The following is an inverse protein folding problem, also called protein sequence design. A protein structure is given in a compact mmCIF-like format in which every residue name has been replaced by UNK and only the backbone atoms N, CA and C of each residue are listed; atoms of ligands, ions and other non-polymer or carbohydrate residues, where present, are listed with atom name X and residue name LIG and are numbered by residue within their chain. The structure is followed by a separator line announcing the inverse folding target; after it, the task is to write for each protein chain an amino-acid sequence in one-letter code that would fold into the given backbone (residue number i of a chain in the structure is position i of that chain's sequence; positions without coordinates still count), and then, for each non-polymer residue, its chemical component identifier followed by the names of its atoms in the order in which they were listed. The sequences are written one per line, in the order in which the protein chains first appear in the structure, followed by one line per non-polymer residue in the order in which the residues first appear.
data_IF_611847409107
#
_entry.id   IF_611847409107
#
_cell.length_a   1.000
_cell.length_b   1.000
_cell.length_c   1.000
_cell.angle_alpha   90.00
_cell.angle_beta   90.00
_cell.angle_gamma   90.00
#
_symmetry.space_group_name_H-M   'P 1'
#
loop_
_entity.id
_entity.type
_entity.pdbx_description
1 polymer ?
#
# COMPACT_ATOMS: atom_id res chain seq x y z
N UNK A 1 14.71 -22.80 -1.82
CA UNK A 1 15.55 -21.93 -2.89
C UNK A 1 15.55 -20.60 -2.45
N UNK A 2 16.88 -20.23 -3.38
CA UNK A 2 16.73 -18.56 -3.49
C UNK A 2 15.79 -17.85 -3.66
N UNK A 3 14.89 -16.64 -3.42
CA UNK A 3 14.37 -15.71 -3.64
C UNK A 3 14.36 -14.58 -4.02
N UNK A 4 13.73 -13.87 -5.11
CA UNK A 4 14.29 -12.43 -5.18
C UNK A 4 13.06 -11.80 -5.56
N UNK A 5 12.51 -10.69 -4.65
CA UNK A 5 11.80 -9.61 -4.39
C UNK A 5 12.16 -8.50 -4.84
N UNK A 6 11.39 -8.06 -6.11
CA UNK A 6 11.57 -6.68 -6.63
C UNK A 6 10.59 -5.75 -5.89
N UNK A 7 10.82 -4.34 -5.49
CA UNK A 7 10.02 -3.26 -4.91
C UNK A 7 9.55 -2.40 -6.11
N UNK A 8 8.60 -1.48 -6.53
CA UNK A 8 8.77 -0.57 -7.04
C UNK A 8 8.22 0.78 -5.87
N UNK A 9 8.89 1.56 -5.84
CA UNK A 9 8.29 2.85 -4.84
C UNK A 9 8.79 3.94 -5.86
N UNK A 10 7.79 4.89 -5.03
CA UNK A 10 7.68 6.09 -5.75
C UNK A 10 7.68 7.67 -4.82
N UNK A 11 8.76 7.33 -3.81
CA UNK A 11 9.14 8.09 -3.29
C UNK A 11 10.30 8.50 -2.73
N UNK A 12 11.21 9.15 -2.80
CA UNK A 12 12.80 9.42 -2.57
C UNK A 12 13.00 8.95 -1.27
N UNK A 13 12.17 8.95 -0.20
CA UNK A 13 12.28 8.67 1.59
C UNK A 13 12.20 7.07 1.41
N UNK A 14 11.60 6.19 0.42
CA UNK A 14 10.99 5.04 0.55
C UNK A 14 12.19 3.91 1.40
N UNK A 15 13.52 4.56 1.54
CA UNK A 15 14.35 3.90 2.68
C UNK A 15 14.03 3.47 3.96
N UNK A 16 13.12 4.72 4.53
CA UNK A 16 12.74 4.98 5.97
C UNK A 16 11.46 4.77 5.94
N UNK A 17 10.54 4.74 4.81
CA UNK A 17 9.30 4.64 5.26
C UNK A 17 9.13 3.23 4.98
N UNK A 18 9.67 2.63 4.30
CA UNK A 18 9.18 1.56 3.11
C UNK A 18 9.91 0.43 3.55
N UNK A 19 11.61 0.66 3.17
CA UNK A 19 12.59 -0.67 3.33
C UNK A 19 13.21 -0.69 4.80
N UNK A 20 13.84 0.10 5.34
CA UNK A 20 13.94 -0.22 6.81
C UNK A 20 12.90 -0.43 7.82
N UNK A 21 11.76 -0.18 8.00
CA UNK A 21 11.02 -0.68 8.83
C UNK A 21 9.81 -2.05 8.61
N UNK A 22 10.20 -2.20 7.28
CA UNK A 22 9.35 -3.60 6.55
C UNK A 22 9.96 -4.71 6.07
N UNK A 23 11.42 -4.14 5.04
CA UNK A 23 11.35 -4.69 3.88
C UNK A 23 12.80 -5.41 4.68
N UNK A 24 13.68 -4.69 4.91
CA UNK A 24 15.00 -5.04 5.73
C UNK A 24 14.74 -5.98 6.84
N UNK A 25 13.75 -6.05 7.75
CA UNK A 25 13.50 -7.02 9.09
C UNK A 25 12.94 -8.33 8.24
N UNK A 26 11.79 -7.85 6.97
CA UNK A 26 11.68 -9.15 6.53
C UNK A 26 12.47 -9.53 5.93
N UNK A 27 13.21 -9.41 5.17
CA UNK A 27 14.28 -10.15 4.41
C UNK A 27 15.30 -10.85 5.48
N UNK A 28 15.40 -10.21 7.21
CA UNK A 28 16.65 -10.48 7.89
C UNK A 28 16.10 -11.61 8.58
N UNK A 29 14.37 -12.04 8.49
CA UNK A 29 13.74 -13.00 9.02
C UNK A 29 13.49 -14.11 8.31
N UNK A 30 13.46 -13.80 7.08
CA UNK A 30 13.12 -15.22 5.94
C UNK A 30 14.66 -15.02 5.01
N UNK A 31 14.62 -16.82 5.59
CA UNK A 31 15.87 -17.70 5.12
C UNK A 31 15.99 -17.64 3.52
N UNK A 32 17.13 -17.08 2.84
CA UNK A 32 17.66 -16.90 1.35
C UNK A 32 16.40 -16.54 0.66
N UNK A 33 15.93 -15.02 1.03
CA UNK A 33 15.19 -14.16 0.56
C UNK A 33 16.18 -12.57 0.41
N UNK A 34 16.23 -12.25 -0.76
CA UNK A 34 16.47 -10.96 -0.81
C UNK A 34 15.57 -10.05 -1.92
N UNK A 35 16.02 -8.61 -1.50
CA UNK A 35 14.80 -7.62 -1.96
C UNK A 35 15.36 -7.02 -2.49
N UNK A 36 15.36 -6.12 -3.41
CA UNK A 36 15.83 -5.44 -4.76
C UNK A 36 15.08 -3.88 -4.81
N UNK A 37 14.91 -3.14 -5.08
CA UNK A 37 14.06 -1.45 -5.30
C UNK A 37 14.43 -1.40 -6.70
N UNK A 38 13.45 -0.78 -7.28
CA UNK A 38 13.44 0.49 -8.59
C UNK A 38 12.40 1.52 -7.89
N UNK A 39 12.98 2.33 -8.04
CA UNK A 39 12.51 3.83 -7.67
C UNK A 39 12.42 5.10 -8.94
N UNK A 40 11.27 5.11 -8.81
CA UNK A 40 11.13 6.65 -9.14
C UNK A 40 9.97 7.64 -8.65
N UNK A 41 10.51 8.23 -8.07
CA UNK A 41 9.58 9.45 -7.64
C UNK A 41 9.24 10.65 -8.46
N UNK A 42 8.81 10.40 -9.67
CA UNK A 42 8.41 11.29 -10.58
C UNK A 42 7.45 10.77 -10.83
N UNK A 43 6.88 9.38 -10.44
CA UNK A 43 5.79 8.94 -10.43
C UNK A 43 4.44 9.29 -10.37
N UNK A 44 5.02 9.29 -8.64
CA UNK A 44 3.83 10.01 -7.48
C UNK A 44 3.41 11.35 -8.42
N UNK A 45 4.61 12.32 -8.55
CA UNK A 45 3.86 13.96 -8.68
C UNK A 45 3.37 13.95 -9.87
N UNK A 46 3.52 12.83 -11.12
CA UNK A 46 2.70 12.60 -12.20
C UNK A 46 1.36 12.18 -12.30
N UNK A 47 0.71 11.22 -11.03
CA UNK A 47 -0.06 10.82 -10.55
C UNK A 47 -1.03 11.45 -9.82
N UNK A 48 -0.14 12.27 -9.03
CA UNK A 48 -0.89 13.41 -8.38
C UNK A 48 -1.59 15.05 -9.52
N UNK A 49 -0.51 15.34 -10.50
CA UNK A 49 -0.42 16.35 -11.01
C UNK A 49 -1.49 16.00 -12.36
N UNK A 50 -1.92 14.87 -12.63
CA UNK A 50 -3.00 13.72 -13.24
C UNK A 50 -4.38 13.44 -13.05
N UNK A 51 -4.43 13.42 -11.58
CA UNK A 51 -6.02 13.35 -11.12
C UNK A 51 -5.82 11.83 -10.82
N UNK A 52 -4.98 11.02 -11.25
CA UNK A 52 -4.88 9.88 -11.31
C UNK A 52 -3.95 9.40 -12.43
N UNK A 53 -3.63 7.35 -12.40
CA UNK A 53 -3.02 6.83 -13.25
C UNK A 53 -2.85 7.31 -14.61
N UNK A 54 -1.41 7.96 -15.26
CA UNK A 54 -1.67 8.15 -16.40
C UNK A 54 -1.67 7.01 -17.56
N UNK A 55 -2.04 7.28 -18.76
CA UNK A 55 -1.03 6.11 -19.62
C UNK A 55 0.46 6.25 -19.70
N UNK A 56 1.18 7.48 -19.38
CA UNK A 56 2.75 7.35 -19.01
C UNK A 56 3.23 6.53 -17.71
N UNK A 57 2.31 6.92 -16.86
CA UNK A 57 2.81 5.94 -15.50
C UNK A 57 2.27 4.56 -15.74
N UNK A 58 1.63 3.96 -16.56
CA UNK A 58 1.34 2.45 -16.83
C UNK A 58 2.43 2.05 -17.76
N UNK A 59 3.14 2.94 -18.36
CA UNK A 59 3.95 2.45 -19.36
C UNK A 59 5.41 2.31 -18.87
N UNK A 60 5.78 3.66 -17.71
CA UNK A 60 6.91 3.22 -17.11
C UNK A 60 6.97 1.91 -16.08
N UNK A 61 5.49 1.89 -15.75
CA UNK A 61 5.11 0.94 -14.75
C UNK A 61 5.80 -0.39 -14.97
N UNK A 62 5.16 -0.76 -16.10
CA UNK A 62 5.46 -1.94 -16.78
C UNK A 62 7.08 -2.07 -17.54
N UNK A 63 7.41 -0.99 -17.89
CA UNK A 63 8.79 -1.28 -18.50
C UNK A 63 9.88 -1.43 -16.94
N UNK A 64 9.37 -0.78 -15.72
CA UNK A 64 10.33 -1.29 -14.21
C UNK A 64 10.10 -2.90 -13.86
N UNK A 65 8.97 -3.11 -13.96
CA UNK A 65 8.38 -4.68 -13.81
C UNK A 65 9.33 -5.73 -14.44
N UNK A 66 8.75 -5.19 -16.68
CA UNK A 66 9.87 -6.25 -17.19
C UNK A 66 11.38 -6.65 -16.94
N UNK A 67 11.93 -4.92 -16.41
CA UNK A 67 13.69 -5.20 -15.91
C UNK A 67 13.42 -5.65 -14.65
N UNK A 68 12.44 -5.65 -13.70
CA UNK A 68 13.08 -6.70 -12.69
C UNK A 68 13.01 -8.20 -13.07
N UNK A 69 11.72 -8.45 -13.93
CA UNK A 69 11.87 -10.03 -14.41
C UNK A 69 13.00 -10.37 -15.07
N UNK A 70 12.90 -9.60 -16.00
CA UNK A 70 14.71 -9.97 -16.99
C UNK A 70 15.70 -9.84 -15.70
N UNK A 71 15.60 -9.31 -14.20
CA UNK A 71 16.76 -9.30 -13.22
C UNK A 71 16.49 -10.69 -12.54
N UNK A 72 15.81 -11.45 -12.89
CA UNK A 72 15.72 -12.67 -12.35
C UNK A 72 14.50 -12.46 -10.98
N UNK A 73 13.78 -11.65 -10.78
CA UNK A 73 12.89 -11.44 -9.74
C UNK A 73 12.05 -12.80 -9.68
N UNK A 74 11.77 -13.42 -8.90
CA UNK A 74 10.59 -14.38 -8.33
C UNK A 74 9.44 -13.26 -8.17
N UNK A 75 9.13 -12.78 -7.91
CA UNK A 75 8.23 -11.35 -7.58
C UNK A 75 8.22 -10.03 -7.38
N UNK A 76 6.94 -9.33 -7.79
CA UNK A 76 7.43 -7.88 -7.51
C UNK A 76 6.43 -7.35 -6.53
N UNK A 77 6.73 -6.14 -6.03
CA UNK A 77 5.62 -5.36 -4.80
C UNK A 77 5.60 -4.23 -5.07
N UNK A 78 4.59 -3.66 -5.48
CA UNK A 78 4.72 -2.22 -5.98
C UNK A 78 3.98 -1.73 -4.41
N UNK A 79 5.01 -0.84 -3.67
CA UNK A 79 4.82 -0.28 -2.69
C UNK A 79 3.71 1.18 -2.18
N UNK A 80 3.32 1.70 -3.56
CA UNK A 80 2.74 2.98 -3.77
C UNK A 80 1.09 2.77 -4.24
N UNK A 81 -0.21 3.20 -3.10
CA UNK A 81 -1.39 2.78 -3.18
C UNK A 81 -1.54 3.54 -4.65
N UNK A 82 -1.31 4.91 -4.80
CA UNK A 82 -1.69 5.77 -5.86
C UNK A 82 -1.39 5.34 -7.04
N UNK A 83 -0.64 4.58 -7.70
CA UNK A 83 -0.32 4.15 -8.51
C UNK A 83 -0.50 2.50 -8.99
N UNK A 84 -2.16 2.30 -7.72
CA UNK A 84 -2.12 0.60 -7.78
C UNK A 84 -2.66 0.15 -8.98
N UNK A 85 -3.39 0.72 -9.65
CA UNK A 85 -4.33 0.80 -10.99
C UNK A 85 -3.08 0.20 -12.12
N UNK A 86 -2.09 0.98 -12.14
CA UNK A 86 -1.08 0.52 -13.06
C UNK A 86 -0.50 -1.14 -12.58
N UNK A 87 -0.21 -1.63 -11.47
CA UNK A 87 -0.07 -2.48 -10.95
C UNK A 87 -1.06 -4.10 -11.55
N UNK A 88 -2.26 -3.38 -11.39
CA UNK A 88 -3.55 -3.92 -12.03
C UNK A 88 -3.40 -4.65 -13.32
N UNK A 89 -2.77 -3.91 -14.22
CA UNK A 89 -2.85 -3.60 -15.75
C UNK A 89 -1.72 -4.67 -16.26
N UNK A 90 -0.36 -3.84 -15.47
CA UNK A 90 0.94 -4.58 -16.20
C UNK A 90 0.78 -6.48 -15.30
N UNK A 91 0.41 -6.58 -14.59
CA UNK A 91 0.70 -8.49 -14.10
C UNK A 91 0.23 -9.08 -14.93
N UNK A 92 -1.14 -8.71 -16.12
CA UNK A 92 -1.45 -9.73 -16.88
C UNK A 92 -0.11 -10.01 -17.69
N UNK A 93 0.40 -8.93 -18.06
CA UNK A 93 2.21 -9.23 -18.93
C UNK A 93 3.54 -9.81 -18.37
N UNK A 94 3.50 -10.21 -17.11
CA UNK A 94 4.27 -10.66 -16.35
C UNK A 94 4.22 -12.20 -16.15
N UNK A 95 5.25 -13.30 -15.91
CA UNK A 95 5.19 -14.68 -15.81
C UNK A 95 5.49 -14.76 -14.07
N UNK A 96 5.78 -13.55 -13.53
CA UNK A 96 5.90 -13.95 -12.19
C UNK A 96 4.76 -12.98 -11.28
N UNK A 97 4.14 -13.19 -9.98
CA UNK A 97 3.48 -12.71 -9.04
C UNK A 97 3.52 -11.34 -9.36
N UNK A 98 2.59 -10.31 -9.35
CA UNK A 98 2.97 -8.55 -9.07
C UNK A 98 1.91 -8.42 -8.31
N UNK A 99 1.84 -7.72 -6.91
CA UNK A 99 0.91 -7.47 -6.05
C UNK A 99 1.07 -6.04 -5.83
N UNK A 100 0.04 -4.90 -5.34
CA UNK A 100 0.58 -4.04 -4.98
C UNK A 100 0.14 -4.03 -3.20
N UNK A 101 0.81 -3.50 -2.50
CA UNK A 101 0.96 -3.70 -0.69
C UNK A 101 -0.14 -3.64 -0.19
N UNK A 102 -1.29 -2.78 -0.71
CA UNK A 102 -2.89 -3.09 -0.03
C UNK A 102 -3.30 -3.92 0.21
N UNK A 103 -3.57 -5.01 -1.48
CA UNK A 103 -4.23 -5.63 -1.18
C UNK A 103 -4.80 -7.01 0.02
N UNK A 104 -3.52 -7.18 0.86
CA UNK A 104 -3.72 -7.98 2.16
C UNK A 104 -5.05 -6.90 2.80
N UNK A 105 -4.84 -5.72 3.01
CA UNK A 105 -5.12 -4.98 3.86
C UNK A 105 -6.82 -4.60 3.75
N UNK A 106 -7.12 -4.95 1.83
CA UNK A 106 -8.45 -4.84 1.76
C UNK A 106 -8.83 -6.08 1.63
N UNK A 107 -8.66 -7.34 1.73
CA UNK A 107 -8.91 -8.37 2.50
C UNK A 107 -9.28 -8.66 3.39
N UNK A 108 -8.36 -7.92 4.52
CA UNK A 108 -8.70 -8.05 5.48
C UNK A 108 -9.62 -7.34 6.71
N UNK A 109 -9.93 -6.33 5.91
CA UNK A 109 -11.53 -5.40 6.11
C UNK A 109 -11.99 -5.73 5.75
N UNK A 110 -12.61 -6.26 4.12
CA UNK A 110 -13.96 -6.75 4.12
C UNK A 110 -13.39 -8.34 4.67
N UNK A 111 -12.73 -8.76 5.40
CA UNK A 111 -13.29 -10.04 6.47
C UNK A 111 -13.80 -10.02 7.47
N UNK A 112 -13.50 -8.66 8.15
CA UNK A 112 -13.89 -8.22 9.57
C UNK A 112 -15.00 -6.87 9.62
N UNK A 113 -15.35 -6.31 8.81
CA UNK A 113 -16.68 -5.35 8.65
C UNK A 113 -17.58 -5.19 7.18
N UNK A 114 -18.79 -4.57 7.40
CA UNK A 114 -19.71 -4.34 6.32
C UNK A 114 -19.73 -2.66 6.33
N UNK A 115 -19.11 -2.02 7.16
CA UNK A 115 -18.86 -0.61 6.97
C UNK A 115 -17.51 -0.42 7.04
N UNK A 116 -16.87 0.01 6.34
CA UNK A 116 -15.27 0.03 6.12
C UNK A 116 -14.58 1.63 6.13
N UNK A 117 -14.06 1.68 6.94
CA UNK A 117 -13.46 3.43 7.58
C UNK A 117 -12.36 3.25 6.71
N UNK A 118 -12.00 4.29 5.61
CA UNK A 118 -11.12 4.28 4.92
C UNK A 118 -10.43 5.31 5.76
N UNK A 119 -9.02 5.51 6.15
CA UNK A 119 -8.35 6.48 7.21
C UNK A 119 -6.70 6.51 6.10
N UNK A 120 -6.91 8.20 5.42
CA UNK A 120 -5.81 8.72 4.45
C UNK A 120 -5.26 10.35 4.83
N UNK A 121 -4.08 10.50 4.17
CA UNK A 121 -3.55 11.63 4.53
C UNK A 121 -3.11 12.00 3.06
N UNK A 122 -3.71 11.67 1.87
CA UNK A 122 -3.58 11.79 0.11
C UNK A 122 -4.65 11.70 -0.43
N UNK A 123 -5.27 12.70 -0.74
CA UNK A 123 -6.58 12.60 -1.17
C UNK A 123 -6.87 11.47 -2.57
N UNK A 124 -5.90 11.09 -3.12
CA UNK A 124 -5.98 10.30 -4.24
C UNK A 124 -6.48 8.91 -3.22
N UNK A 125 -5.30 7.96 -1.81
CA UNK A 125 -5.87 7.12 -1.45
C UNK A 125 -7.07 6.29 -1.07
N UNK A 126 -7.79 6.87 -0.53
CA UNK A 126 -9.22 6.48 -0.65
C UNK A 126 -10.02 6.07 -1.68
N UNK A 127 -9.80 6.48 -2.90
CA UNK A 127 -10.00 6.22 -4.27
C UNK A 127 -9.56 5.13 -4.45
N UNK A 128 -8.06 4.94 -4.32
CA UNK A 128 -7.02 3.65 -4.97
C UNK A 128 -7.42 2.75 -3.86
N UNK A 129 -7.44 2.53 -2.66
CA UNK A 129 -7.76 1.26 -1.89
C UNK A 129 -9.33 1.09 -2.08
N UNK A 130 -10.33 2.15 -2.12
CA UNK A 130 -11.16 1.34 -1.87
C UNK A 130 -12.22 0.74 -3.04
N UNK A 131 -10.88 0.83 -4.49
CA UNK A 131 -11.59 0.28 -5.55
C UNK A 131 -11.15 -1.12 -4.73
N UNK A 132 -9.92 -1.72 -4.88
CA UNK A 132 -9.58 -2.65 -4.35
C UNK A 132 -10.62 -3.53 -3.31
N UNK A 133 -10.68 -2.85 -2.42
CA UNK A 133 -12.28 -3.43 -1.27
C UNK A 133 -13.35 -4.25 -1.77
N UNK A 134 -13.48 -2.92 -2.84
CA UNK A 134 -14.92 -2.86 -3.49
C UNK A 134 -14.99 -4.10 -4.13
N UNK A 135 -13.77 -4.59 -5.20
CA UNK A 135 -13.42 -5.79 -6.00
C UNK A 135 -13.58 -6.80 -4.62
N UNK A 136 -12.48 -6.98 -3.94
CA UNK A 136 -12.65 -8.09 -2.68
C UNK A 136 -14.05 -8.35 -2.16
N UNK A 137 -14.94 -7.67 -2.02
CA UNK A 137 -16.05 -7.25 -1.66
C UNK A 137 -16.88 -7.90 -2.51
N UNK A 138 -17.13 -7.75 -3.73
CA UNK A 138 -17.37 -8.34 -4.62
C UNK A 138 -17.34 -10.12 -4.98
N UNK A 139 -16.01 -10.39 -5.08
CA UNK A 139 -15.74 -11.60 -4.85
C UNK A 139 -15.93 -12.19 -3.33
N UNK A 140 -15.92 -11.69 -2.16
CA UNK A 140 -16.72 -12.27 -1.47
C UNK A 140 -18.33 -12.46 -1.42
N UNK A 141 -18.65 -11.80 -2.15
CA UNK A 141 -20.12 -11.63 -2.00
C UNK A 141 -20.93 -10.99 -0.99
N UNK A 142 -20.06 -10.15 -0.81
CA UNK A 142 -20.86 -8.90 0.50
C UNK A 142 -21.02 -7.48 0.28
N UNK A 143 -21.77 -7.15 0.67
CA UNK A 143 -22.31 -5.50 0.28
C UNK A 143 -21.89 -4.88 1.54
N UNK A 144 -21.27 -3.78 0.91
CA UNK A 144 -20.13 -2.65 2.11
C UNK A 144 -20.49 -1.57 1.68
N UNK A 145 -20.14 -0.95 2.81
CA UNK A 145 -20.23 0.93 2.87
C UNK A 145 -18.65 1.26 3.38
N UNK A 146 -18.04 2.43 2.56
CA UNK A 146 -16.75 2.94 2.54
C UNK A 146 -17.22 4.16 3.31
N UNK A 147 -16.39 4.33 4.30
CA UNK A 147 -16.17 5.93 5.00
C UNK A 147 -15.01 6.54 4.63
N UNK A 148 -14.94 7.06 4.40
CA UNK A 148 -13.39 7.95 3.91
C UNK A 148 -13.47 9.08 4.49
N UNK A 149 -12.38 9.07 5.19
CA UNK A 149 -11.51 9.87 6.21
C UNK A 149 -9.98 10.61 5.80
N UNK A 150 -10.24 11.87 5.18
CA UNK A 150 -9.06 11.88 4.98
C UNK A 150 -8.35 13.30 5.72
N UNK A 151 -7.27 13.07 6.08
CA UNK A 151 -6.78 14.53 7.08
C UNK A 151 -5.40 15.12 5.90
N UNK A 152 -6.36 16.10 5.80
CA UNK A 152 -5.75 17.09 4.89
C UNK A 152 -4.51 17.97 5.56
N UNK A 153 -3.73 17.70 4.79
CA UNK A 153 -2.23 18.47 5.09
C UNK A 153 -1.46 17.78 6.12
N UNK A 154 -1.82 16.71 6.58
CA UNK A 154 -1.14 15.81 7.31
C UNK A 154 0.18 15.50 6.82
N UNK A 155 0.28 14.99 5.09
CA UNK A 155 1.52 14.46 4.38
C UNK A 155 2.22 15.26 4.23
N UNK A 156 2.21 16.80 4.03
CA UNK A 156 2.88 17.76 4.32
C UNK A 156 3.40 18.21 5.21
N UNK A 157 3.20 17.92 6.78
CA UNK A 157 3.13 18.10 7.63
C UNK A 157 4.46 17.22 7.96
N UNK A 158 4.08 15.96 7.71
CA UNK A 158 5.43 14.77 7.63
C UNK A 158 6.13 14.78 6.56
N UNK A 159 6.19 15.30 5.02
CA UNK A 159 7.33 15.74 4.10
C UNK A 159 8.01 16.29 4.89
N UNK A 160 7.71 17.17 5.54
CA UNK A 160 8.54 18.51 6.43
C UNK A 160 8.83 18.29 7.47
N UNK A 161 8.91 17.38 7.91
CA UNK A 161 9.71 16.35 9.12
C UNK A 161 9.28 16.53 10.50
N UNK A 162 8.02 16.64 10.35
CA UNK A 162 7.40 17.06 12.07
C UNK A 162 6.28 15.94 12.06
N UNK A 163 6.70 14.76 12.30
CA UNK A 163 6.58 13.47 12.81
C UNK A 163 5.07 13.48 13.96
N UNK A 164 5.42 14.28 14.43
CA UNK A 164 5.06 14.28 16.06
C UNK A 164 3.45 14.90 15.68
N UNK A 165 3.79 16.33 15.13
CA UNK A 165 2.31 16.81 14.68
C UNK A 165 1.27 16.14 13.74
N UNK A 166 1.93 15.35 12.35
CA UNK A 166 1.22 14.22 11.62
C UNK A 166 0.96 12.98 12.40
N UNK A 167 1.55 12.68 13.18
CA UNK A 167 0.99 11.44 14.23
C UNK A 167 -0.33 12.16 15.29
N UNK A 168 -0.57 13.37 15.76
CA UNK A 168 -1.47 13.95 16.09
C UNK A 168 -2.96 14.14 15.43
N UNK A 169 -2.56 14.49 14.52
CA UNK A 169 -3.63 15.02 13.44
C UNK A 169 -4.20 13.38 12.91
N UNK A 170 -3.52 12.45 12.93
CA UNK A 170 -3.66 11.05 12.11
C UNK A 170 -4.52 10.17 13.38
N UNK A 171 -4.05 10.31 14.84
CA UNK A 171 -4.80 10.07 15.96
C UNK A 171 -6.07 10.71 16.00
N UNK A 172 -6.05 11.63 15.75
CA UNK A 172 -8.08 12.35 16.29
C UNK A 172 -8.45 11.52 15.24
N UNK A 173 -8.50 11.80 13.83
CA UNK A 173 -8.95 11.26 12.56
C UNK A 173 -9.12 10.22 13.05
N UNK A 174 -8.40 9.30 13.35
CA UNK A 174 -8.35 7.58 13.63
C UNK A 174 -9.33 7.29 14.60
N UNK A 175 -9.54 7.76 15.78
CA UNK A 175 -10.41 7.83 16.91
C UNK A 175 -11.77 8.41 16.45
N UNK A 176 -12.01 9.57 15.72
CA UNK A 176 -13.78 9.90 15.37
C UNK A 176 -13.94 9.12 14.59
N UNK A 177 -12.99 8.35 13.49
CA UNK A 177 -13.18 7.37 12.53
C UNK A 177 -14.09 6.33 13.23
N UNK A 178 -13.59 5.59 14.14
CA UNK A 178 -13.20 4.51 14.90
C UNK A 178 -14.91 4.11 15.47
N UNK A 179 -15.85 5.39 15.67
CA UNK A 179 -17.00 5.27 16.40
C UNK A 179 -18.24 5.15 15.18
N UNK A 180 -17.61 5.59 13.98
CA UNK A 180 -18.78 5.63 12.77
C UNK A 180 -18.71 3.80 11.97
N UNK A 181 -17.30 2.96 12.37
CA UNK A 181 -17.15 2.08 11.21
C UNK A 181 -17.37 1.26 12.28
N UNK A 182 -17.27 -0.79 11.45
CA UNK A 182 -17.18 -1.59 11.88
C UNK A 182 -15.28 -1.99 11.94
N UNK A 183 -14.75 -1.43 10.93
CA UNK A 183 -13.29 -1.54 10.87
C UNK A 183 -12.36 -0.81 10.15
N UNK A 184 -10.99 -0.26 10.35
CA UNK A 184 -10.39 0.84 9.51
C UNK A 184 -9.68 0.42 8.70
N UNK A 185 -9.29 0.48 7.53
CA UNK A 185 -8.29 0.80 6.86
C UNK A 185 -7.02 1.56 6.48
N UNK A 186 -5.94 1.91 6.72
CA UNK A 186 -5.22 3.02 6.85
C UNK A 186 -4.72 2.52 5.02
N UNK A 187 -5.31 3.56 4.57
CA UNK A 187 -4.42 4.03 2.68
C UNK A 187 -3.17 3.88 2.12
N UNK A 188 -2.46 4.13 3.39
CA UNK A 188 -0.84 4.86 2.76
C UNK A 188 0.06 3.56 3.95
N UNK A 189 1.18 3.45 3.55
CA UNK A 189 2.21 3.08 3.66
C UNK A 189 2.89 3.78 5.26
N UNK A 190 2.79 5.45 4.75
CA UNK A 190 3.57 5.82 5.36
C UNK A 190 2.93 6.88 7.21
N UNK A 191 1.70 5.89 7.52
CA UNK A 191 0.56 6.02 8.30
C UNK A 191 1.29 4.44 9.11
N UNK A 192 1.89 3.18 8.30
CA UNK A 192 1.61 1.85 8.74
C UNK A 192 2.43 2.08 10.74
N UNK A 193 3.30 2.94 11.00
CA UNK A 193 4.11 2.87 11.86
C UNK A 193 3.60 4.22 13.24
N UNK A 194 2.48 4.61 12.83
CA UNK A 194 1.48 5.22 13.69
C UNK A 194 1.37 4.64 15.57
N UNK A 195 2.22 5.13 16.35
CA UNK A 195 1.20 5.28 17.60
C UNK A 195 0.36 5.15 18.00
N UNK A 196 -1.06 4.25 18.50
CA UNK A 196 -2.21 4.99 18.59
C UNK A 196 -2.56 3.75 19.79
N UNK A 197 -3.58 4.66 20.64
CA UNK A 197 -3.68 3.66 21.89
C UNK A 197 -5.16 3.04 21.22
N UNK A 198 -5.59 1.84 21.38
CA UNK A 198 -6.35 1.07 21.39
C UNK A 198 -7.55 1.66 20.76
N UNK A 199 -8.30 1.05 19.37
CA UNK A 199 -9.66 1.52 19.63
C UNK A 199 -10.48 0.10 19.57
N UNK A 200 -12.00 0.71 19.64
CA UNK A 200 -12.85 -0.43 19.83
C UNK A 200 -13.37 -1.38 18.10
N UNK A 201 -12.59 -1.11 16.98
CA UNK A 201 -12.52 -1.39 16.20
C UNK A 201 -11.43 -2.07 15.58
N UNK A 202 -11.27 -3.50 14.88
CA UNK A 202 -9.75 -3.97 14.04
C UNK A 202 -9.41 -2.25 13.14
N UNK A 203 -8.00 -2.71 13.23
CA UNK A 203 -7.13 -1.85 12.37
C UNK A 203 -5.90 -2.41 11.30
N UNK A 204 -6.25 -2.10 10.25
CA UNK A 204 -5.38 -2.80 9.31
C UNK A 204 -4.49 -1.69 8.65
N UNK A 205 -2.93 -1.85 8.65
CA UNK A 205 -2.08 -1.13 8.04
C UNK A 205 -1.70 -1.86 6.97
N UNK A 206 -1.10 -1.04 6.00
CA UNK A 206 -0.02 -1.37 4.71
C UNK A 206 0.81 -2.22 5.56
N UNK A 207 2.11 -2.72 4.81
CA UNK A 207 3.43 -3.00 5.53
C UNK A 207 3.42 -4.52 5.38
N UNK A 208 4.00 -5.24 6.35
CA UNK A 208 4.63 -6.58 6.77
C UNK A 208 3.59 -7.28 5.76
N UNK A 209 2.34 -7.05 5.83
CA UNK A 209 1.14 -8.05 5.42
C UNK A 209 0.95 -7.76 4.20
N UNK A 210 2.51 -6.68 3.34
CA UNK A 210 1.87 -7.04 1.96
C UNK A 210 3.69 -8.28 1.29
N UNK A 211 4.33 -7.91 1.97
CA UNK A 211 5.68 -8.65 2.02
C UNK A 211 5.38 -10.15 1.88
N UNK A 212 4.89 -10.62 3.41
CA UNK A 212 4.41 -11.94 3.74
C UNK A 212 3.60 -12.63 2.54
N UNK A 213 2.35 -11.87 1.83
CA UNK A 213 1.59 -11.99 1.25
C UNK A 213 1.85 -12.45 -0.47
N UNK A 214 2.83 -11.24 -1.26
CA UNK A 214 3.85 -11.50 -1.73
C UNK A 214 5.29 -12.78 -1.77
N UNK A 215 5.30 -12.86 -0.72
CA UNK A 215 6.56 -13.87 -0.34
C UNK A 215 5.65 -15.50 -0.44
N UNK A 216 4.63 -15.51 -0.15
CA UNK A 216 3.92 -16.94 -0.46
C UNK A 216 3.10 -16.92 -2.02
N UNK A 217 2.90 -15.98 -2.62
CA UNK A 217 2.56 -16.08 -3.97
C UNK A 217 3.75 -16.54 -4.69
N UNK A 218 4.74 -16.24 -4.00
CA UNK A 218 6.30 -16.76 -4.56
C UNK A 218 6.73 -18.00 -5.02
N UNK A 219 6.34 -18.82 -4.19
CA UNK A 219 6.39 -20.06 -3.44
C UNK A 219 5.20 -21.12 -3.58
N UNK A 220 3.80 -20.35 -4.44
CA UNK A 220 3.21 -21.24 -5.15
C UNK A 220 2.99 -21.87 -6.61
#
# INVERSE_FOLDING_TARGET
MKKTLYTINTVNNFMDIIFKPFGEPFAAQTEGLTIYNIMDDSLLKETLAGGGVTANVCSRMLSYAQAAQASGADGILTTCTSVNEATKYIRKFLNIPVMNIEEPVAEMAVANGTRIGILATLPTSPAAIGRVIMEKAAEAGKEIELVNEVVDGAFDVLCSGDREKHDRMVCEALYQLAEKVDVIAFAQISMSLLPHDPVNVPVYKIGLSGFEKIYRMMNE
#
